data_IF_600616580570
#
_entry.id   IF_600616580570
#
_cell.length_a   1.000
_cell.length_b   1.000
_cell.length_c   1.000
_cell.angle_alpha   90.00
_cell.angle_beta   90.00
_cell.angle_gamma   90.00
#
_symmetry.space_group_name_H-M   'P 1'
#
loop_
_entity.id
_entity.type
_entity.pdbx_description
1 polymer ?
#
# COMPACT_ATOMS: atom_id res chain seq x y z
N UNK A 1 28.31 10.10 -1.33
CA UNK A 1 27.80 10.21 -0.30
C UNK A 1 27.53 10.75 1.16
N UNK A 2 26.58 11.73 1.51
CA UNK A 2 26.75 12.45 2.04
C UNK A 2 25.63 11.47 3.44
N UNK A 3 25.74 11.09 4.35
CA UNK A 3 25.35 10.60 5.67
C UNK A 3 24.91 11.99 6.43
N UNK A 4 23.79 12.30 6.17
CA UNK A 4 22.70 13.14 6.39
C UNK A 4 22.26 13.07 7.95
N UNK A 5 22.22 13.14 9.31
CA UNK A 5 21.59 13.55 10.13
C UNK A 5 19.63 12.75 10.58
N UNK A 6 19.70 11.59 9.68
CA UNK A 6 17.90 11.47 9.96
C UNK A 6 17.30 11.08 11.51
N UNK A 7 18.24 10.31 12.78
CA UNK A 7 17.28 9.92 13.34
C UNK A 7 16.63 10.85 14.14
N UNK A 8 17.46 12.14 14.24
CA UNK A 8 16.38 13.36 15.32
C UNK A 8 14.98 13.84 14.57
N UNK A 9 15.18 14.14 13.53
CA UNK A 9 14.38 14.75 12.47
C UNK A 9 12.76 14.27 12.09
N UNK A 10 13.39 12.19 11.89
CA UNK A 10 11.87 12.05 12.01
C UNK A 10 10.93 11.56 12.85
N UNK A 11 11.63 11.50 14.13
CA UNK A 11 11.21 11.81 15.48
C UNK A 11 10.67 12.68 15.79
N UNK A 12 11.21 13.88 15.57
CA UNK A 12 10.35 15.25 15.59
C UNK A 12 9.22 15.02 14.86
N UNK A 13 9.26 15.10 14.07
CA UNK A 13 8.27 14.77 12.60
C UNK A 13 6.89 14.18 13.39
N UNK A 14 7.33 12.97 13.91
CA UNK A 14 6.33 11.85 13.96
C UNK A 14 5.79 12.22 15.35
N UNK A 15 6.15 13.05 16.68
CA UNK A 15 6.07 12.99 18.04
C UNK A 15 4.59 13.98 17.93
N UNK A 16 4.30 14.98 16.86
CA UNK A 16 3.55 15.70 17.01
C UNK A 16 2.10 15.50 15.70
N UNK A 17 2.76 14.59 15.11
CA UNK A 17 1.35 13.78 14.47
C UNK A 17 0.65 12.85 15.96
N UNK A 18 -0.46 13.12 15.65
CA UNK A 18 -1.79 12.03 16.51
C UNK A 18 -1.82 10.96 15.75
N UNK A 19 -1.08 10.27 15.07
CA UNK A 19 -2.02 9.25 14.77
C UNK A 19 -2.46 8.24 15.59
N UNK A 20 -3.86 7.68 15.53
CA UNK A 20 -4.64 6.48 16.42
C UNK A 20 -4.02 5.53 16.30
N UNK A 21 -3.89 4.86 17.62
CA UNK A 21 -3.32 3.81 17.95
C UNK A 21 -4.26 2.32 17.44
N UNK A 22 -4.29 1.61 16.91
CA UNK A 22 -4.83 0.32 17.01
C UNK A 22 -5.14 -0.46 18.43
N UNK A 23 -6.30 -0.72 18.41
CA UNK A 23 -6.36 -1.60 19.95
C UNK A 23 -5.69 -2.78 20.03
N UNK A 24 -5.30 -3.38 20.71
CA UNK A 24 -4.31 -4.73 21.08
C UNK A 24 -5.45 -5.67 20.27
N UNK A 25 -6.67 -5.84 20.42
CA UNK A 25 -7.38 -6.81 19.90
C UNK A 25 -7.02 -6.44 18.07
N UNK A 26 -7.21 -5.70 17.99
CA UNK A 26 -6.92 -4.88 16.11
C UNK A 26 -5.55 -5.21 15.54
N UNK A 27 -4.70 -5.20 16.25
CA UNK A 27 -3.60 -5.18 16.15
C UNK A 27 -3.18 -7.11 16.16
N UNK A 28 -3.73 -7.57 17.23
CA UNK A 28 -3.51 -9.03 16.34
C UNK A 28 -4.15 -9.76 15.89
N UNK A 29 -5.19 -9.21 15.54
CA UNK A 29 -5.99 -9.38 14.29
C UNK A 29 -5.56 -9.54 12.91
N UNK A 30 -4.11 -8.76 13.00
CA UNK A 30 -3.76 -8.63 11.97
C UNK A 30 -2.57 -9.66 11.43
N UNK A 31 -1.97 -10.46 12.41
CA UNK A 31 -1.13 -11.22 12.89
C UNK A 31 -1.28 -12.63 12.77
N UNK A 32 -3.04 -13.06 13.24
CA UNK A 32 -3.49 -14.29 13.24
C UNK A 32 -2.51 -15.24 11.98
N UNK A 33 -2.87 -16.83 11.63
CA UNK A 33 -2.27 -17.42 11.35
C UNK A 33 -3.28 -16.98 9.39
N UNK A 34 -2.63 -17.42 8.52
CA UNK A 34 -3.46 -16.94 6.99
C UNK A 34 -4.01 -18.17 6.76
N UNK A 35 -5.62 -17.50 6.20
CA UNK A 35 -6.51 -18.58 5.99
C UNK A 35 -6.22 -18.74 4.61
N UNK A 36 -6.80 -20.33 4.32
CA UNK A 36 -6.73 -20.25 2.63
C UNK A 36 -8.04 -19.64 2.30
N UNK A 37 -8.69 -19.45 2.73
CA UNK A 37 -10.26 -18.26 2.22
C UNK A 37 -9.84 -17.16 1.63
N UNK A 38 -8.65 -16.31 2.41
CA UNK A 38 -8.58 -15.39 2.42
C UNK A 38 -6.94 -15.05 1.48
N UNK A 39 -6.14 -16.18 1.16
CA UNK A 39 -5.13 -16.55 0.25
C UNK A 39 -6.19 -16.68 -1.42
N UNK A 40 -7.02 -17.11 -1.00
CA UNK A 40 -7.56 -17.43 -2.42
C UNK A 40 -8.41 -15.87 -2.84
N UNK A 41 -9.69 -15.29 -1.62
CA UNK A 41 -10.05 -13.92 -2.08
C UNK A 41 -8.69 -13.11 -2.79
N UNK A 42 -7.66 -12.95 -2.21
CA UNK A 42 -6.39 -12.32 -2.34
C UNK A 42 -6.19 -12.63 -4.30
N UNK A 43 -6.17 -13.43 -4.63
CA UNK A 43 -5.69 -14.28 -5.63
C UNK A 43 -7.04 -14.45 -6.72
N UNK A 44 -8.12 -14.02 -6.41
CA UNK A 44 -9.09 -13.95 -7.04
C UNK A 44 -9.89 -12.81 -7.24
N UNK A 45 -9.53 -11.43 -6.94
CA UNK A 45 -9.67 -10.02 -6.31
C UNK A 45 -8.51 -9.41 -7.71
N UNK A 46 -7.23 -10.29 -7.71
CA UNK A 46 -6.22 -9.90 -8.86
C UNK A 46 -6.69 -9.76 -10.38
N UNK A 47 -7.11 -9.07 -10.99
CA UNK A 47 -7.49 -9.35 -12.45
C UNK A 47 -6.86 -10.08 -13.07
N UNK A 48 -7.24 -10.63 -14.29
CA UNK A 48 -6.84 -11.88 -15.02
C UNK A 48 -5.64 -11.74 -15.89
N UNK A 49 -5.94 -10.97 -16.62
CA UNK A 49 -5.06 -10.41 -17.82
C UNK A 49 -4.15 -9.54 -17.42
N UNK A 50 -3.01 -9.50 -16.53
CA UNK A 50 -2.02 -8.76 -16.18
C UNK A 50 -0.89 -9.21 -16.69
N UNK A 51 0.24 -7.91 -17.52
CA UNK A 51 0.84 -9.04 -17.75
C UNK A 51 1.90 -9.44 -17.16
N UNK A 52 2.41 -11.20 -17.11
CA UNK A 52 3.45 -11.59 -16.02
C UNK A 52 4.88 -11.10 -16.09
N UNK A 53 5.33 -11.45 -14.80
CA UNK A 53 6.31 -11.48 -13.92
C UNK A 53 7.44 -12.68 -13.92
N UNK A 54 8.58 -12.41 -13.88
CA UNK A 54 9.58 -13.65 -13.66
C UNK A 54 9.02 -14.94 -13.64
N UNK A 55 8.79 -15.52 -13.70
CA UNK A 55 7.88 -16.97 -14.39
C UNK A 55 7.04 -17.40 -14.96
N UNK A 56 6.07 -15.93 -15.92
CA UNK A 56 5.50 -16.26 -17.35
C UNK A 56 3.97 -16.52 -17.30
N UNK A 57 3.45 -16.99 -15.97
CA UNK A 57 2.14 -16.73 -15.55
C UNK A 57 1.49 -15.67 -15.05
N UNK A 58 0.04 -15.42 -15.34
CA UNK A 58 -0.33 -14.06 -15.28
C UNK A 58 -1.54 -15.03 -14.20
N UNK A 59 -2.48 -13.97 -13.23
CA UNK A 59 -3.72 -14.99 -13.32
C UNK A 59 -4.68 -15.65 -13.39
N UNK A 60 -4.98 -15.66 -14.61
CA UNK A 60 -6.10 -16.08 -15.31
C UNK A 60 -5.34 -17.85 -15.20
N UNK A 61 -3.93 -17.67 -15.39
CA UNK A 61 -3.25 -19.08 -15.23
C UNK A 61 -3.22 -20.00 -13.63
N UNK A 62 -2.98 -18.91 -12.72
CA UNK A 62 -3.60 -19.41 -11.03
C UNK A 62 -4.63 -19.54 -10.91
N UNK A 63 -5.86 -18.54 -11.27
CA UNK A 63 -6.99 -19.01 -10.95
C UNK A 63 -7.46 -20.04 -11.86
N UNK A 64 -7.24 -20.81 -13.08
CA UNK A 64 -7.82 -21.71 -13.36
C UNK A 64 -6.99 -22.84 -12.72
N UNK A 65 -5.30 -22.94 -12.27
CA UNK A 65 -4.89 -23.93 -11.71
C UNK A 65 -4.59 -23.91 -10.32
N UNK A 66 -5.77 -23.39 -9.66
CA UNK A 66 -6.07 -22.99 -8.25
C UNK A 66 -5.58 -24.43 -7.60
N UNK A 67 -6.27 -25.20 -7.94
CA UNK A 67 -6.17 -26.62 -6.96
C UNK A 67 -5.09 -26.89 -7.24
N UNK A 68 -4.42 -27.14 -8.18
CA UNK A 68 -2.88 -27.31 -8.25
C UNK A 68 -1.93 -26.63 -7.43
N UNK A 69 -2.18 -25.34 -7.56
CA UNK A 69 -1.16 -24.80 -7.07
C UNK A 69 -1.30 -23.55 -5.75
N UNK A 70 -2.32 -24.29 -5.12
CA UNK A 70 -2.87 -23.84 -3.76
C UNK A 70 -1.69 -24.16 -2.49
N UNK A 71 -1.29 -24.86 -2.75
CA UNK A 71 -0.14 -25.87 -1.57
C UNK A 71 1.11 -24.72 -1.56
N UNK A 72 1.34 -24.43 -2.58
CA UNK A 72 2.72 -24.06 -3.47
C UNK A 72 2.51 -22.32 -2.31
N UNK A 73 1.44 -21.71 -2.69
CA UNK A 73 0.77 -20.52 -2.36
C UNK A 73 0.59 -20.79 -0.87
N UNK A 74 0.11 -21.32 -0.30
CA UNK A 74 -0.32 -21.70 0.82
C UNK A 74 1.12 -21.31 2.00
N UNK A 75 2.19 -22.71 1.75
CA UNK A 75 3.58 -22.73 1.85
C UNK A 75 4.58 -21.25 2.18
N UNK A 76 4.15 -20.90 1.03
CA UNK A 76 5.12 -19.97 0.75
C UNK A 76 4.48 -18.42 2.18
N UNK A 77 3.11 -18.35 1.89
CA UNK A 77 2.88 -17.35 3.04
C UNK A 77 2.99 -17.72 4.29
N UNK A 78 3.07 -18.58 4.72
CA UNK A 78 3.04 -19.65 6.09
C UNK A 78 4.64 -19.54 5.80
N UNK A 79 5.22 -19.56 5.71
CA UNK A 79 6.69 -19.36 5.68
C UNK A 79 7.51 -17.88 6.02
N UNK A 80 6.80 -17.21 5.18
CA UNK A 80 6.83 -15.83 4.92
C UNK A 80 6.34 -15.07 6.39
N UNK A 81 4.91 -15.88 7.13
CA UNK A 81 4.94 -15.27 8.04
C UNK A 81 5.46 -15.38 9.58
N UNK A 82 6.01 -16.48 9.14
CA UNK A 82 7.15 -17.36 10.28
C UNK A 82 8.29 -16.44 10.33
N UNK A 83 8.99 -16.24 9.05
CA UNK A 83 10.60 -16.13 9.04
C UNK A 83 10.54 -14.49 8.31
N UNK A 84 9.52 -13.47 8.48
CA UNK A 84 9.48 -12.56 7.75
C UNK A 84 10.28 -12.46 6.41
N UNK A 85 10.63 -13.24 5.86
CA UNK A 85 11.58 -13.32 4.87
C UNK A 85 11.33 -14.20 3.79
N UNK A 86 11.55 -14.04 2.64
CA UNK A 86 11.16 -15.05 0.72
C UNK A 86 12.51 -15.12 0.10
N UNK A 87 12.55 -16.44 -0.31
CA UNK A 87 13.86 -16.68 -1.17
C UNK A 87 14.34 -15.17 -2.04
N UNK A 88 15.33 -15.07 -2.49
CA UNK A 88 15.72 -13.60 -3.39
C UNK A 88 14.89 -13.71 -4.69
N UNK A 89 14.47 -14.75 -5.30
CA UNK A 89 14.15 -15.33 -6.46
C UNK A 89 13.13 -14.81 -6.84
N UNK A 90 12.16 -14.94 -5.56
CA UNK A 90 10.55 -14.36 -5.72
C UNK A 90 10.96 -12.97 -5.95
N UNK A 91 11.43 -12.24 -5.56
CA UNK A 91 12.03 -10.46 -5.80
C UNK A 91 12.67 -9.99 -7.17
N UNK A 92 12.84 -11.51 -7.64
CA UNK A 92 13.03 -10.96 -8.88
C UNK A 92 12.30 -10.26 -10.13
N UNK A 93 12.42 -9.45 -11.10
CA UNK A 93 11.34 -8.62 -11.42
C UNK A 93 11.64 -8.28 -13.02
N UNK A 94 10.83 -8.04 -14.15
CA UNK A 94 10.85 -7.45 -15.25
C UNK A 94 10.75 -5.87 -15.17
N UNK A 95 11.92 -4.80 -15.72
CA UNK A 95 11.32 -3.26 -16.02
C UNK A 95 11.19 -3.30 -17.02
N UNK A 96 9.81 -2.73 -17.63
CA UNK A 96 9.08 -2.02 -18.83
C UNK A 96 9.23 -0.76 -18.89
N UNK A 97 10.01 0.19 -19.80
CA UNK A 97 8.86 1.45 -19.94
C UNK A 97 7.45 1.67 -20.62
N UNK A 98 7.06 1.71 -20.42
CA UNK A 98 5.49 2.36 -21.07
C UNK A 98 5.70 3.86 -21.68
N UNK A 99 5.05 4.05 -23.00
CA UNK A 99 4.83 5.25 -23.03
C UNK A 99 3.62 6.00 -22.34
N UNK A 100 3.90 7.60 -21.76
CA UNK A 100 2.78 8.27 -21.41
C UNK A 100 2.15 8.93 -22.39
N UNK A 101 2.81 9.19 -23.61
CA UNK A 101 2.15 10.03 -24.84
C UNK A 101 2.74 9.12 -26.05
N UNK A 102 2.24 9.84 -27.06
CA UNK A 102 2.45 8.77 -28.59
C UNK A 102 4.26 9.71 -28.76
N UNK A 103 4.40 10.62 -29.05
CA UNK A 103 5.65 11.70 -28.90
C UNK A 103 6.42 11.31 -27.77
N UNK A 104 7.08 10.47 -27.26
CA UNK A 104 7.92 10.03 -26.25
C UNK A 104 9.23 10.51 -26.43
N UNK A 105 9.76 11.76 -26.13
CA UNK A 105 11.66 12.24 -26.64
C UNK A 105 12.28 11.73 -25.34
N UNK A 106 11.84 12.04 -24.66
CA UNK A 106 12.51 12.49 -23.04
C UNK A 106 12.10 11.38 -22.03
N UNK A 107 12.88 10.84 -20.89
CA UNK A 107 12.77 9.91 -20.14
C UNK A 107 11.85 9.92 -19.30
N UNK A 108 10.97 11.31 -18.79
CA UNK A 108 10.09 11.63 -18.25
C UNK A 108 8.71 11.20 -18.93
N UNK A 109 8.73 10.90 -20.11
CA UNK A 109 7.86 10.32 -21.11
C UNK A 109 7.44 9.47 -21.03
N UNK A 110 8.31 8.42 -19.92
CA UNK A 110 7.91 7.03 -19.78
C UNK A 110 7.54 6.66 -18.37
N UNK A 111 6.83 5.67 -18.52
CA UNK A 111 6.26 4.75 -16.76
C UNK A 111 7.22 3.68 -16.61
N UNK A 112 8.13 3.51 -15.97
CA UNK A 112 8.63 2.63 -15.52
C UNK A 112 7.92 1.62 -14.87
N UNK A 113 7.38 0.46 -15.23
CA UNK A 113 6.59 -0.70 -14.91
C UNK A 113 7.68 -2.13 -14.24
N UNK A 114 7.08 -2.21 -13.25
CA UNK A 114 8.01 -2.93 -12.24
C UNK A 114 6.95 -4.61 -12.87
N UNK A 115 7.23 -5.39 -13.32
CA UNK A 115 6.82 -6.95 -13.40
C UNK A 115 7.34 -7.52 -12.65
N UNK A 116 6.72 -7.99 -10.99
CA UNK A 116 6.77 -9.18 -10.18
C UNK A 116 6.40 -10.27 -10.32
N UNK A 117 6.32 -11.27 -9.70
CA UNK A 117 5.53 -12.99 -9.63
C UNK A 117 4.23 -12.38 -9.04
N UNK A 118 3.64 -13.64 -9.64
CA UNK A 118 2.35 -13.53 -9.11
C UNK A 118 2.07 -13.91 -7.46
N UNK A 119 3.02 -14.41 -7.18
CA UNK A 119 2.98 -14.93 -5.48
C UNK A 119 3.64 -13.92 -4.74
N UNK A 120 3.97 -12.94 -5.47
CA UNK A 120 4.69 -11.65 -4.67
C UNK A 120 3.30 -10.25 -4.43
N UNK A 121 2.13 -10.52 -5.22
CA UNK A 121 1.77 -9.77 -5.69
C UNK A 121 0.25 -10.10 -5.39
N UNK A 122 0.27 -11.74 -4.52
CA UNK A 122 -0.55 -12.50 -2.91
C UNK A 122 -0.29 -11.76 -2.09
N UNK A 123 1.12 -12.08 -2.43
CA UNK A 123 1.05 -11.91 -0.18
C UNK A 123 1.14 -10.49 -0.53
N UNK A 124 1.86 -8.97 -1.03
CA UNK A 124 1.18 -7.60 -0.98
C UNK A 124 -0.06 -7.39 -1.06
N UNK A 125 -1.32 -8.14 -1.52
CA UNK A 125 -2.60 -8.01 -2.02
C UNK A 125 -2.98 -8.59 -0.37
N UNK A 126 -2.42 -9.67 0.10
CA UNK A 126 -3.13 -10.25 1.36
C UNK A 126 -2.44 -9.10 2.82
N UNK A 127 -1.56 -9.17 3.10
CA UNK A 127 -1.16 -7.36 3.76
C UNK A 127 -2.02 -6.62 3.78
N UNK A 128 -1.71 -6.11 2.13
CA UNK A 128 -3.02 -4.83 2.23
C UNK A 128 -4.62 -4.54 2.59
N UNK A 129 -5.21 -6.17 2.12
CA UNK A 129 -6.44 -6.16 2.34
C UNK A 129 -6.57 -6.49 4.54
N UNK A 130 -5.51 -7.07 5.17
CA UNK A 130 -5.59 -6.85 6.45
C UNK A 130 -5.25 -5.73 6.97
N UNK A 131 -4.36 -4.78 6.40
CA UNK A 131 -4.55 -3.09 6.84
C UNK A 131 -5.56 -2.75 6.56
N UNK A 132 -6.50 -2.74 5.32
CA UNK A 132 -7.31 -2.22 4.68
C UNK A 132 -8.40 -2.86 5.89
N UNK A 133 -8.40 -3.46 6.47
CA UNK A 133 -9.67 -3.44 7.54
C UNK A 133 -9.38 -2.49 8.71
N UNK A 134 -8.12 -2.31 9.22
CA UNK A 134 -8.37 -1.40 10.32
C UNK A 134 -7.72 -0.17 10.33
N UNK A 135 -7.57 -0.16 8.88
CA UNK A 135 -6.96 1.58 8.14
C UNK A 135 -7.56 2.63 8.96
N UNK A 136 -9.41 2.64 8.82
CA UNK A 136 -10.54 3.64 9.20
C UNK A 136 -9.72 4.07 11.03
N UNK A 137 -9.33 3.53 11.23
CA UNK A 137 -9.14 3.84 13.25
C UNK A 137 -7.49 4.50 12.87
N UNK A 138 -7.36 4.11 12.36
CA UNK A 138 -5.45 4.91 12.19
C UNK A 138 -5.67 6.48 11.42
N UNK A 139 -6.57 6.30 10.24
CA UNK A 139 -6.32 7.55 9.28
C UNK A 139 -7.31 8.83 9.78
N UNK A 140 -7.45 10.14 10.02
CA UNK A 140 -8.45 11.00 9.84
C UNK A 140 -9.57 11.30 8.96
N UNK A 141 -10.31 11.26 9.49
CA UNK A 141 -11.66 11.30 9.09
C UNK A 141 -12.19 11.81 7.57
N UNK A 142 -11.29 12.74 8.02
CA UNK A 142 -11.04 14.02 6.45
C UNK A 142 -10.31 13.32 5.42
N UNK A 143 -9.42 12.56 6.08
CA UNK A 143 -9.07 11.49 4.14
C UNK A 143 -10.09 10.66 3.82
N UNK A 144 -10.64 11.20 2.70
CA UNK A 144 -11.82 10.26 2.00
C UNK A 144 -11.16 9.35 1.23
N UNK A 145 -9.84 9.46 0.43
CA UNK A 145 -9.64 8.81 -0.81
C UNK A 145 -9.17 7.65 -0.38
N UNK A 146 -9.25 6.40 -0.97
CA UNK A 146 -8.23 5.34 -0.69
C UNK A 146 -8.60 4.30 0.89
N UNK A 147 -9.90 4.48 1.69
CA UNK A 147 -10.34 4.57 2.95
C UNK A 147 -11.63 3.58 2.41
N UNK A 148 -11.32 2.07 2.84
CA UNK A 148 -12.29 1.64 2.49
C UNK A 148 -13.79 2.08 3.17
N UNK A 149 -14.97 2.26 2.55
CA UNK A 149 -16.44 2.91 3.26
C UNK A 149 -16.61 4.20 2.69
N UNK A 150 -15.33 5.20 2.23
CA UNK A 150 -15.37 6.33 2.26
C UNK A 150 -15.37 6.94 1.10
N UNK A 151 -16.13 8.04 0.54
CA UNK A 151 -16.13 8.23 -0.47
C UNK A 151 -15.64 9.44 -0.92
N UNK A 152 -14.76 9.90 -2.35
CA UNK A 152 -14.27 11.26 -2.34
C UNK A 152 -15.53 12.11 -2.67
N UNK A 153 -16.07 12.13 -3.18
CA UNK A 153 -17.80 13.11 -3.13
C UNK A 153 -17.99 13.51 -1.75
N UNK A 154 -17.57 12.98 -1.03
CA UNK A 154 -17.65 13.71 0.52
C UNK A 154 -16.55 15.21 0.61
N UNK A 155 -15.61 15.11 0.08
CA UNK A 155 -14.63 15.76 0.07
C UNK A 155 -15.12 17.12 -0.44
N UNK A 156 -15.59 16.58 -2.14
CA UNK A 156 -16.40 17.80 -3.34
C UNK A 156 -16.81 18.73 -2.30
N UNK A 157 -18.06 17.99 -2.00
CA UNK A 157 -19.40 18.36 -1.09
C UNK A 157 -19.11 19.54 0.06
N UNK A 158 -18.08 18.93 0.76
CA UNK A 158 -17.35 19.82 2.10
C UNK A 158 -16.74 20.74 1.37
N UNK A 159 -15.66 21.13 0.59
CA UNK A 159 -15.49 22.28 -0.50
C UNK A 159 -16.61 23.15 -0.60
N UNK A 160 -17.45 22.38 -1.18
CA UNK A 160 -18.14 23.39 -1.56
C UNK A 160 -19.38 24.47 -1.15
N UNK A 161 -19.53 23.32 0.14
CA UNK A 161 -20.10 24.50 1.16
C UNK A 161 -19.58 25.02 2.37
N UNK A 162 -17.82 24.85 2.44
CA UNK A 162 -17.13 26.36 2.33
C UNK A 162 -17.23 27.16 2.01
N UNK A 163 -17.17 27.06 0.56
CA UNK A 163 -16.91 28.18 -0.53
C UNK A 163 -18.42 29.12 0.03
N UNK A 164 -19.73 27.86 -0.61
CA UNK A 164 -20.66 29.05 -0.51
C UNK A 164 -21.08 29.87 1.02
N UNK A 165 -20.72 28.91 2.03
CA UNK A 165 -20.40 29.38 3.27
C UNK A 165 -19.75 31.14 3.04
N UNK A 166 -18.36 31.10 2.85
CA UNK A 166 -17.59 32.17 2.58
C UNK A 166 -18.65 33.27 2.15
N UNK A 167 -18.95 32.88 0.73
CA UNK A 167 -19.59 33.57 -0.43
C UNK A 167 -20.75 34.42 0.74
N UNK A 168 -21.75 33.38 1.02
CA UNK A 168 -22.78 34.05 2.19
C UNK A 168 -21.99 35.40 3.21
N UNK A 169 -21.40 35.19 3.59
CA UNK A 169 -20.72 35.85 4.80
C UNK A 169 -20.08 37.26 4.30
N UNK A 170 -19.35 37.03 2.60
CA UNK A 170 -18.28 38.28 2.39
C UNK A 170 -17.40 38.25 2.83
N UNK A 171 -16.83 37.12 3.50
CA UNK A 171 -15.61 36.70 4.20
C UNK A 171 -14.25 35.92 3.18
N UNK A 172 -13.52 36.63 2.90
CA UNK A 172 -12.43 36.14 1.98
C UNK A 172 -12.02 35.09 2.71
N UNK A 173 -11.20 34.06 1.19
CA UNK A 173 -10.65 33.10 1.92
C UNK A 173 -9.21 32.39 0.68
N UNK A 174 -8.32 32.00 1.47
CA UNK A 174 -7.57 31.39 0.83
C UNK A 174 -8.04 29.75 0.72
N UNK A 175 -7.27 29.03 -0.82
CA UNK A 175 -7.67 28.17 -0.73
C UNK A 175 -5.91 27.16 -1.08
N UNK A 176 -5.35 26.27 -0.49
CA UNK A 176 -4.04 25.94 -0.56
C UNK A 176 -4.22 24.27 -1.30
N UNK A 177 -3.74 24.30 -2.38
CA UNK A 177 -3.57 23.19 -3.07
C UNK A 177 -2.24 22.28 -2.94
N UNK A 178 -2.49 21.37 -2.33
CA UNK A 178 -0.57 20.81 -2.45
C UNK A 178 -0.64 19.91 -3.41
N UNK A 179 0.07 19.27 -3.87
CA UNK A 179 0.25 17.90 -4.63
C UNK A 179 1.75 17.28 -4.37
N UNK A 180 1.74 16.03 -4.31
CA UNK A 180 3.15 15.73 -3.91
C UNK A 180 3.65 15.23 -5.13
N UNK A 181 5.27 15.52 -5.77
CA UNK A 181 5.65 15.00 -7.17
C UNK A 181 5.95 13.09 -6.53
N UNK A 182 5.50 12.35 -7.28
CA UNK A 182 6.19 11.20 -7.51
C UNK A 182 6.22 10.47 -5.96
N UNK A 183 5.23 10.51 -5.58
CA UNK A 183 4.65 10.26 -3.94
C UNK A 183 4.79 8.95 -3.63
N UNK A 184 4.99 7.75 -4.75
CA UNK A 184 4.91 6.49 -4.18
C UNK A 184 6.54 6.53 -4.66
N UNK A 185 7.45 7.11 -4.97
CA UNK A 185 9.32 7.28 -5.21
C UNK A 185 9.88 8.21 -4.14
N UNK A 186 9.29 8.74 -3.62
CA UNK A 186 9.51 9.63 -2.39
C UNK A 186 9.46 9.41 -0.95
N UNK A 187 8.64 8.30 -0.99
CA UNK A 187 8.96 7.84 0.72
C UNK A 187 9.87 7.40 0.86
N UNK A 188 10.36 8.26 2.06
CA UNK A 188 11.08 7.25 2.86
C UNK A 188 10.96 6.30 3.66
N UNK A 189 11.22 4.94 3.38
CA UNK A 189 11.22 3.44 4.07
C UNK A 189 11.44 3.89 5.51
N UNK A 190 12.54 4.10 6.02
CA UNK A 190 12.93 4.78 7.69
C UNK A 190 11.40 4.98 8.39
N UNK A 191 11.01 6.26 7.63
CA UNK A 191 9.48 6.91 7.60
C UNK A 191 8.16 6.06 8.02
N UNK A 192 8.22 4.88 6.92
CA UNK A 192 7.24 4.32 6.75
C UNK A 192 7.41 3.46 7.72
N UNK A 193 8.70 2.67 8.38
CA UNK A 193 8.55 1.48 9.28
C UNK A 193 8.29 2.34 10.51
N UNK A 194 8.66 3.80 10.90
CA UNK A 194 8.41 4.75 12.27
C UNK A 194 6.50 4.67 12.03
N UNK A 195 5.96 4.94 11.02
CA UNK A 195 4.55 4.92 11.29
C UNK A 195 4.26 3.45 11.21
N UNK A 196 4.33 2.67 10.97
CA UNK A 196 4.07 0.74 11.47
C UNK A 196 4.29 0.53 12.78
N UNK A 197 5.34 1.28 13.37
CA UNK A 197 5.55 0.89 14.69
C UNK A 197 4.59 1.86 15.84
N UNK A 198 3.91 3.03 15.09
CA UNK A 198 3.19 3.97 16.22
C UNK A 198 1.88 3.11 15.80
N UNK A 199 1.32 3.12 14.82
CA UNK A 199 0.04 2.19 14.50
C UNK A 199 -0.17 0.59 15.46
N UNK A 200 1.08 0.54 15.73
CA UNK A 200 0.85 -0.92 16.41
C UNK A 200 1.14 -2.35 15.92
N UNK A 201 1.12 -2.38 14.60
CA UNK A 201 1.78 -3.19 13.50
C UNK A 201 2.60 -3.51 13.59
N UNK A 202 3.57 -4.48 13.56
CA UNK A 202 4.58 -5.08 13.64
C UNK A 202 4.66 -6.30 13.26
N UNK A 203 5.32 -7.31 12.42
CA UNK A 203 5.67 -8.41 12.37
C UNK A 203 7.21 -8.55 13.24
N UNK A 204 6.94 -8.40 14.26
CA UNK A 204 7.84 -8.69 15.41
C UNK A 204 8.21 -9.77 15.61
N UNK A 205 8.48 -11.13 14.21
CA UNK A 205 8.96 -12.65 14.90
C UNK A 205 10.20 -12.56 14.07
N UNK A 206 11.02 -11.52 13.42
CA UNK A 206 12.05 -11.50 12.49
C UNK A 206 13.48 -11.28 12.85
N UNK A 207 13.98 -11.16 14.40
CA UNK A 207 15.09 -10.87 14.87
C UNK A 207 15.37 -11.29 15.59
N UNK A 208 16.31 -12.55 14.96
CA UNK A 208 17.28 -13.18 15.46
C UNK A 208 18.28 -13.10 14.58
#
# INVERSE_FOLDING_TARGET
>A
MKHYSDNEDVNLQLKNISLWKLSQDQAESLEVALSEKEVREAVYDCKGNKAPGPGGFNFNFIKAKWQLLKKEFLEFLEDFQKSCTFSRSVNASFLTLVRKREAAEDLGDYRLICLIRCIYKVLAKVLANRLKSVLQYVVSEHQTAFIKGRQILVSIIFAKEILDYMAKRREGGLVLKLDFEKAFDSVKWRFLDEVMKLIQWLFQHGNQ
#
